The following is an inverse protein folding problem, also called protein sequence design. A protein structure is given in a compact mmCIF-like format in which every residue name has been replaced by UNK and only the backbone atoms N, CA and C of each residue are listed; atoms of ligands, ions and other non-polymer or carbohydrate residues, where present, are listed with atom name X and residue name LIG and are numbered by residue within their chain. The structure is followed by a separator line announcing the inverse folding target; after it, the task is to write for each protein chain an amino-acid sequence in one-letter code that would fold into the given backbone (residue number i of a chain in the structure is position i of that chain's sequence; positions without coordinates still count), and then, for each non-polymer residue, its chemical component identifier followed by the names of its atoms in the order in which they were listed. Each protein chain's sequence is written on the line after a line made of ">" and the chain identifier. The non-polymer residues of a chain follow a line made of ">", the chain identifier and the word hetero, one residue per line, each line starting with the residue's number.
data_IF_003747804259
#
_entry.id   IF_003747804259
#
_cell.length_a   1.000
_cell.length_b   1.000
_cell.length_c   1.000
_cell.angle_alpha   90.00
_cell.angle_beta   90.00
_cell.angle_gamma   90.00
#
_symmetry.space_group_name_H-M   'P 1'
#
loop_
_entity.id
_entity.type
_entity.pdbx_description
1 polymer ?
#
# COMPACT_ATOMS: atom_id res chain seq x y z
N UNK A 1 22.68 -36.33 -55.59
CA UNK A 1 22.81 -36.66 -57.09
C UNK A 1 23.52 -36.21 -58.65
N UNK A 2 22.71 -36.25 -59.80
CA UNK A 2 23.86 -36.00 -60.23
C UNK A 2 23.89 -34.42 -60.42
N UNK A 3 23.36 -33.92 -59.41
CA UNK A 3 23.54 -32.39 -59.41
C UNK A 3 24.29 -31.94 -58.21
N UNK A 4 24.24 -32.79 -57.37
CA UNK A 4 24.96 -33.09 -55.62
C UNK A 4 23.93 -31.98 -54.79
N UNK A 5 22.75 -32.04 -54.71
CA UNK A 5 22.42 -31.26 -54.06
C UNK A 5 21.38 -31.91 -53.28
N UNK A 6 21.66 -33.29 -53.00
CA UNK A 6 20.80 -34.03 -51.77
C UNK A 6 21.84 -34.20 -50.54
N UNK A 7 21.36 -34.36 -49.61
CA UNK A 7 21.98 -34.68 -48.29
C UNK A 7 22.22 -36.46 -48.30
N UNK A 8 23.21 -36.80 -47.41
CA UNK A 8 23.88 -37.77 -47.11
C UNK A 8 22.48 -38.36 -46.88
N UNK A 9 22.20 -39.89 -46.82
CA UNK A 9 20.99 -41.03 -46.43
C UNK A 9 21.50 -40.33 -44.58
N UNK A 10 20.49 -40.85 -43.76
CA UNK A 10 20.34 -41.36 -42.25
C UNK A 10 21.35 -42.10 -41.85
N UNK A 11 22.57 -41.56 -41.01
CA UNK A 11 23.77 -42.71 -40.93
C UNK A 11 24.92 -42.67 -41.58
N UNK A 12 25.03 -41.67 -42.97
CA UNK A 12 26.18 -41.47 -43.16
C UNK A 12 26.65 -40.00 -43.07
N UNK A 13 27.95 -39.75 -43.18
CA UNK A 13 28.35 -38.41 -43.41
C UNK A 13 29.59 -38.09 -44.24
N UNK A 14 30.24 -36.90 -44.85
CA UNK A 14 31.33 -36.67 -45.57
C UNK A 14 30.71 -36.66 -47.08
N UNK A 15 32.57 -36.40 -47.44
CA UNK A 15 32.23 -36.57 -49.13
C UNK A 15 31.75 -37.63 -49.57
N UNK A 16 30.82 -37.51 -50.75
CA UNK A 16 29.93 -38.88 -50.99
C UNK A 16 29.57 -39.72 -50.32
N UNK A 17 29.40 -38.94 -49.22
CA UNK A 17 28.49 -40.27 -47.80
C UNK A 17 29.04 -41.11 -47.75
N UNK A 18 30.67 -41.40 -47.61
CA UNK A 18 31.52 -42.24 -47.37
C UNK A 18 31.99 -43.15 -46.10
N UNK A 19 31.14 -41.98 -44.99
CA UNK A 19 31.82 -42.46 -43.37
C UNK A 19 30.26 -42.85 -43.04
N UNK A 20 30.36 -43.64 -41.66
CA UNK A 20 29.07 -44.31 -40.97
C UNK A 20 29.20 -43.40 -39.74
N UNK A 21 28.20 -42.79 -40.01
CA UNK A 21 28.18 -42.41 -38.21
C UNK A 21 28.06 -43.39 -36.89
N UNK A 22 28.81 -42.98 -35.78
CA UNK A 22 28.67 -44.23 -34.82
C UNK A 22 27.72 -43.42 -33.40
N UNK A 23 26.37 -43.34 -33.88
CA UNK A 23 25.38 -42.64 -32.91
C UNK A 23 24.98 -43.40 -32.14
N UNK A 24 24.35 -43.80 -31.37
CA UNK A 24 23.95 -44.30 -30.27
C UNK A 24 22.52 -44.19 -29.64
N UNK A 25 21.60 -44.84 -29.51
CA UNK A 25 20.31 -44.53 -29.07
C UNK A 25 19.25 -44.21 -30.10
N UNK A 26 19.23 -44.59 -31.55
CA UNK A 26 18.90 -44.07 -32.92
C UNK A 26 18.98 -42.39 -32.91
N UNK A 27 19.85 -41.50 -32.56
CA UNK A 27 19.95 -40.53 -32.80
C UNK A 27 20.87 -40.30 -34.41
N UNK A 28 20.39 -39.40 -35.07
CA UNK A 28 21.22 -39.06 -36.10
C UNK A 28 22.19 -38.40 -36.06
N UNK A 29 22.92 -38.40 -37.44
CA UNK A 29 25.16 -37.17 -37.33
C UNK A 29 24.45 -36.62 -38.46
N UNK A 30 24.95 -35.37 -37.95
CA UNK A 30 25.60 -34.27 -38.52
C UNK A 30 25.85 -34.75 -40.24
N UNK A 31 25.18 -34.62 -41.62
CA UNK A 31 25.81 -35.16 -42.55
C UNK A 31 27.10 -34.55 -42.80
N UNK A 32 27.48 -33.48 -42.39
CA UNK A 32 28.64 -32.81 -43.13
C UNK A 32 29.96 -33.09 -42.15
N UNK A 33 29.71 -32.89 -40.90
CA UNK A 33 30.77 -33.43 -39.66
C UNK A 33 30.61 -34.46 -39.02
N UNK A 34 29.63 -35.90 -39.16
CA UNK A 34 29.67 -36.69 -38.27
C UNK A 34 29.35 -36.56 -36.92
N UNK A 35 29.11 -35.46 -36.27
CA UNK A 35 28.88 -35.30 -35.16
C UNK A 35 27.43 -35.82 -34.49
N UNK A 36 26.80 -36.25 -33.48
CA UNK A 36 25.83 -37.35 -33.47
C UNK A 36 24.75 -35.87 -32.85
N UNK A 37 23.29 -35.91 -33.85
CA UNK A 37 22.60 -35.14 -32.76
C UNK A 37 21.32 -35.50 -31.60
N UNK A 38 22.27 -35.35 -30.83
CA UNK A 38 21.86 -36.72 -29.60
C UNK A 38 20.15 -35.59 -28.71
N UNK A 39 19.33 -35.81 -29.13
CA UNK A 39 17.63 -35.50 -28.51
C UNK A 39 17.61 -36.58 -27.97
N UNK A 40 16.88 -35.70 -26.33
CA UNK A 40 16.55 -36.67 -25.15
C UNK A 40 18.00 -37.52 -24.68
N UNK A 41 19.15 -37.08 -25.51
CA UNK A 41 20.60 -37.86 -24.51
C UNK A 41 21.52 -36.83 -24.63
N UNK A 42 22.86 -37.35 -24.42
CA UNK A 42 23.98 -36.33 -24.07
C UNK A 42 24.88 -37.12 -23.92
N UNK A 43 26.23 -37.18 -24.58
CA UNK A 43 27.51 -37.00 -25.25
C UNK A 43 28.01 -37.53 -26.36
N UNK A 44 28.78 -37.97 -26.46
CA UNK A 44 29.63 -37.61 -27.64
C UNK A 44 29.02 -38.61 -28.71
N UNK A 45 28.59 -39.98 -28.50
CA UNK A 45 27.80 -40.44 -28.88
C UNK A 45 26.43 -41.16 -28.43
N UNK A 46 25.87 -39.84 -27.91
CA UNK A 46 24.53 -39.97 -27.15
C UNK A 46 24.44 -41.06 -26.42
N UNK A 47 25.40 -41.71 -25.71
CA UNK A 47 25.40 -42.58 -24.29
C UNK A 47 24.19 -42.21 -23.24
N UNK A 48 24.26 -41.25 -22.88
CA UNK A 48 23.56 -40.96 -21.42
C UNK A 48 22.44 -40.48 -21.58
N UNK A 49 21.20 -40.66 -20.79
CA UNK A 49 19.82 -39.73 -21.30
C UNK A 49 20.36 -38.64 -20.21
N UNK A 50 18.96 -38.13 -20.49
CA UNK A 50 18.75 -36.82 -20.14
C UNK A 50 18.29 -36.85 -18.27
N UNK A 51 18.69 -36.06 -17.32
CA UNK A 51 18.13 -36.58 -15.66
C UNK A 51 17.09 -35.53 -15.62
N UNK A 52 16.29 -35.80 -15.06
CA UNK A 52 14.83 -35.64 -14.35
C UNK A 52 15.07 -34.18 -14.38
N UNK A 53 13.78 -33.57 -15.77
CA UNK A 53 13.40 -32.47 -15.56
C UNK A 53 14.02 -31.66 -16.68
N UNK A 54 15.31 -32.42 -17.72
CA UNK A 54 15.52 -32.14 -18.47
C UNK A 54 15.35 -32.79 -19.75
N UNK A 55 15.19 -31.77 -20.97
CA UNK A 55 15.07 -32.22 -22.52
C UNK A 55 15.75 -31.79 -23.50
N UNK A 56 15.58 -32.27 -24.97
CA UNK A 56 15.59 -31.18 -25.89
C UNK A 56 17.03 -31.81 -26.69
N UNK A 57 17.91 -31.14 -27.13
CA UNK A 57 19.14 -31.33 -27.95
C UNK A 57 20.17 -31.21 -26.54
N UNK A 58 21.17 -32.43 -26.46
CA UNK A 58 21.61 -32.64 -25.44
C UNK A 58 21.45 -32.18 -23.87
N UNK A 59 20.70 -32.82 -23.79
CA UNK A 59 19.39 -32.19 -22.56
C UNK A 59 19.79 -31.03 -21.98
N UNK A 60 19.99 -29.57 -22.99
CA UNK A 60 20.02 -28.60 -22.81
C UNK A 60 18.89 -27.71 -22.34
N UNK A 61 17.61 -27.91 -22.43
CA UNK A 61 16.33 -27.67 -22.41
C UNK A 61 15.98 -28.38 -20.59
N UNK A 62 15.48 -27.24 -20.17
CA UNK A 62 14.76 -27.18 -18.85
C UNK A 62 13.02 -27.51 -18.48
N UNK A 63 12.72 -28.05 -18.27
CA UNK A 63 11.28 -28.73 -18.39
C UNK A 63 10.57 -27.78 -16.95
N UNK A 64 11.21 -26.20 -17.07
CA UNK A 64 10.26 -25.71 -16.24
C UNK A 64 8.25 -25.62 -16.13
N UNK A 65 8.19 -26.10 -16.97
CA UNK A 65 6.64 -25.60 -17.32
C UNK A 65 5.70 -26.98 -16.22
N UNK A 66 6.75 -27.86 -16.23
CA UNK A 66 5.91 -29.19 -15.45
C UNK A 66 5.82 -29.46 -14.07
N UNK A 67 4.19 -28.94 -13.50
CA UNK A 67 4.59 -29.21 -11.83
C UNK A 67 5.23 -30.20 -11.37
N UNK A 68 5.89 -30.06 -10.37
CA UNK A 68 5.85 -31.23 -9.39
C UNK A 68 7.15 -32.14 -9.94
N UNK A 69 7.90 -31.46 -11.08
CA UNK A 69 9.38 -32.38 -11.51
C UNK A 69 10.60 -32.15 -10.27
N UNK A 70 10.53 -31.27 -9.55
CA UNK A 70 11.31 -31.06 -8.59
C UNK A 70 10.92 -31.43 -7.30
N UNK A 71 9.79 -32.09 -6.79
CA UNK A 71 9.28 -32.86 -5.41
C UNK A 71 9.97 -34.14 -5.85
N UNK A 72 10.77 -34.62 -4.80
CA UNK A 72 11.26 -35.92 -4.22
C UNK A 72 10.33 -36.99 -4.26
N UNK A 73 8.94 -36.59 -4.14
CA UNK A 73 8.19 -37.41 -3.71
C UNK A 73 6.84 -37.35 -4.78
N UNK A 74 7.13 -36.83 -5.63
CA UNK A 74 5.98 -36.58 -6.91
C UNK A 74 6.88 -37.68 -7.93
N UNK A 75 5.85 -38.44 -8.56
CA UNK A 75 5.96 -39.37 -9.36
C UNK A 75 5.98 -38.34 -10.95
N UNK A 76 5.89 -36.88 -11.54
CA UNK A 76 5.61 -36.30 -12.36
C UNK A 76 7.23 -36.27 -13.38
N UNK A 77 6.92 -36.38 -14.55
CA UNK A 77 8.21 -36.14 -15.23
C UNK A 77 7.98 -35.64 -16.36
N UNK A 78 8.87 -35.50 -17.38
CA UNK A 78 8.80 -34.60 -18.47
C UNK A 78 9.28 -36.01 -19.70
N UNK A 79 8.88 -35.82 -20.75
CA UNK A 79 9.95 -36.58 -21.99
C UNK A 79 10.24 -35.60 -22.08
N UNK A 80 11.88 -36.79 -22.63
CA UNK A 80 12.99 -36.55 -22.81
C UNK A 80 13.31 -35.44 -23.81
N UNK A 81 12.88 -36.12 -24.74
CA UNK A 81 12.72 -35.56 -26.48
C UNK A 81 11.79 -33.90 -27.04
N UNK A 82 10.60 -34.16 -26.36
CA UNK A 82 10.14 -33.46 -26.45
C UNK A 82 9.74 -32.21 -25.26
N UNK A 83 10.20 -32.55 -24.38
CA UNK A 83 9.78 -31.42 -22.90
C UNK A 83 8.41 -31.80 -22.66
N UNK A 84 7.51 -32.34 -23.33
CA UNK A 84 5.71 -32.86 -22.94
C UNK A 84 5.71 -33.26 -21.45
N UNK A 85 5.20 -32.57 -20.07
CA UNK A 85 4.81 -33.34 -18.74
C UNK A 85 3.79 -34.30 -18.98
N UNK A 86 4.54 -35.46 -18.09
CA UNK A 86 3.68 -36.34 -17.31
C UNK A 86 3.11 -36.20 -16.08
N UNK A 87 2.35 -35.82 -15.84
CA UNK A 87 1.35 -35.36 -15.10
C UNK A 87 1.67 -36.16 -13.63
N UNK A 88 1.89 -36.12 -12.47
CA UNK A 88 1.31 -36.97 -11.12
C UNK A 88 0.32 -36.94 -10.72
N UNK A 89 -0.28 -38.50 -10.74
CA UNK A 89 -1.86 -38.81 -10.77
C UNK A 89 -2.58 -37.95 -10.00
N UNK A 90 -3.74 -36.85 -10.60
CA UNK A 90 -4.52 -36.30 -9.60
C UNK A 90 -4.29 -34.76 -10.37
N UNK A 91 -3.39 -34.56 -10.91
CA UNK A 91 -2.93 -33.33 -11.54
C UNK A 91 -3.26 -33.87 -13.45
N UNK A 92 -3.64 -32.36 -13.91
CA UNK A 92 -4.13 -32.52 -15.31
C UNK A 92 -3.36 -31.25 -16.21
N UNK A 93 -3.91 -31.38 -17.53
CA UNK A 93 -3.07 -30.23 -18.64
C UNK A 93 -2.03 -30.16 -18.63
N UNK A 94 -1.46 -29.30 -20.08
CA UNK A 94 -0.24 -29.74 -20.50
C UNK A 94 1.03 -29.23 -19.82
N UNK A 95 0.81 -28.38 -18.47
CA UNK A 95 1.75 -28.07 -17.68
C UNK A 95 1.39 -28.78 -16.01
N UNK A 96 0.93 -29.71 -15.81
CA UNK A 96 0.06 -30.54 -14.86
C UNK A 96 -0.27 -29.62 -13.67
N UNK A 97 -0.71 -28.19 -13.87
CA UNK A 97 -0.79 -27.01 -12.52
C UNK A 97 -2.10 -27.22 -12.37
N UNK A 98 -2.88 -27.76 -12.80
CA UNK A 98 -4.48 -27.91 -13.20
C UNK A 98 -4.83 -29.53 -12.11
N UNK A 99 -5.31 -29.11 -10.84
CA UNK A 99 -5.74 -30.09 -9.86
C UNK A 99 -6.99 -30.29 -10.10
N UNK A 100 -6.97 -32.28 -9.93
CA UNK A 100 -8.03 -32.90 -10.67
C UNK A 100 -9.30 -33.21 -8.98
N UNK A 101 -8.50 -33.17 -8.15
CA UNK A 101 -9.09 -32.98 -6.93
C UNK A 101 -8.98 -31.94 -5.70
N UNK A 102 -10.13 -31.73 -5.17
CA UNK A 102 -10.34 -30.62 -4.31
C UNK A 102 -9.18 -30.42 -3.20
N UNK A 103 -8.50 -29.65 -2.81
CA UNK A 103 -7.64 -29.25 -1.94
C UNK A 103 -7.07 -30.12 -0.87
N UNK A 104 -8.17 -30.32 0.04
CA UNK A 104 -7.97 -31.72 1.18
C UNK A 104 -8.08 -32.84 0.40
N UNK A 105 -8.30 -33.34 -0.99
CA UNK A 105 -8.84 -34.57 -1.25
C UNK A 105 -7.60 -35.18 -1.76
N UNK A 106 -7.73 -36.27 -1.83
CA UNK A 106 -6.43 -37.24 -2.78
C UNK A 106 -7.48 -39.15 -2.68
N UNK A 107 -6.34 -39.52 -3.60
CA UNK A 107 -6.62 -40.83 -4.25
C UNK A 107 -7.09 -40.55 -6.08
N UNK A 108 -7.48 -42.01 -6.22
CA UNK A 108 -8.01 -42.04 -7.79
C UNK A 108 -9.38 -41.71 -8.09
N UNK A 109 -10.55 -41.33 -7.42
CA UNK A 109 -11.63 -40.75 -7.17
C UNK A 109 -11.53 -39.56 -6.28
N UNK A 110 -10.38 -38.94 -5.95
CA UNK A 110 -10.73 -38.16 -4.71
C UNK A 110 -11.35 -38.39 -3.72
N UNK A 111 -11.39 -39.52 -3.28
CA UNK A 111 -12.48 -40.25 -1.82
C UNK A 111 -12.20 -40.05 -0.75
N UNK A 112 -10.27 -39.70 -0.75
CA UNK A 112 -9.79 -39.57 0.34
C UNK A 112 -9.82 -38.17 0.92
N UNK A 113 -9.74 -38.09 2.47
CA UNK A 113 -9.22 -37.00 3.10
C UNK A 113 -8.04 -36.53 3.43
N UNK A 114 -7.26 -35.50 3.24
CA UNK A 114 -6.02 -35.72 3.69
C UNK A 114 -5.70 -35.26 5.03
N UNK A 115 -4.66 -35.97 6.02
CA UNK A 115 -4.79 -35.41 7.51
C UNK A 115 -4.12 -34.13 7.84
N UNK A 116 -3.54 -33.67 6.81
CA UNK A 116 -2.36 -32.53 6.86
C UNK A 116 -3.15 -31.32 7.08
N UNK A 117 -2.68 -30.75 8.53
CA UNK A 117 -2.68 -29.04 9.32
C UNK A 117 -2.64 -28.22 8.20
N UNK A 118 -3.14 -28.00 7.25
CA UNK A 118 -4.11 -27.12 6.19
C UNK A 118 -2.76 -25.76 6.14
N UNK A 119 -2.87 -25.19 7.11
CA UNK A 119 -2.26 -24.10 7.54
C UNK A 119 -0.34 -24.05 7.32
N UNK A 120 -0.01 -25.00 7.83
CA UNK A 120 1.57 -25.22 7.43
C UNK A 120 1.82 -26.21 6.84
N UNK A 121 0.79 -26.34 5.88
CA UNK A 121 0.97 -27.56 4.51
C UNK A 121 1.01 -26.57 3.59
N UNK A 122 2.20 -26.93 2.27
CA UNK A 122 2.27 -26.19 1.23
C UNK A 122 1.47 -26.91 0.07
N UNK A 123 0.89 -28.42 0.03
CA UNK A 123 0.39 -29.26 -0.91
C UNK A 123 0.21 -30.38 -0.01
N UNK A 124 -1.31 -31.54 -0.16
CA UNK A 124 -1.42 -32.77 -0.51
C UNK A 124 -1.36 -32.96 -1.71
N UNK A 125 -0.81 -33.80 -1.70
CA UNK A 125 -0.22 -34.54 -2.91
C UNK A 125 -1.57 -35.05 -3.43
N UNK A 126 -2.51 -35.02 -4.31
CA UNK A 126 -3.64 -35.96 -5.04
C UNK A 126 -3.31 -37.30 -5.06
N UNK A 127 -2.30 -37.72 -5.67
CA UNK A 127 -2.26 -39.00 -5.38
C UNK A 127 -1.64 -40.00 -4.46
N UNK A 128 -1.07 -39.50 -3.36
CA UNK A 128 -0.88 -40.17 -2.02
C UNK A 128 -1.06 -40.07 -1.16
N UNK A 129 -1.85 -38.54 -1.05
CA UNK A 129 -1.83 -37.78 0.50
C UNK A 129 -1.34 -37.52 1.36
N UNK A 130 -0.20 -37.63 0.57
CA UNK A 130 1.13 -37.20 0.97
C UNK A 130 1.16 -35.35 1.89
N UNK A 131 1.50 -35.24 3.28
CA UNK A 131 1.38 -33.41 3.47
C UNK A 131 2.76 -33.14 2.72
N UNK A 132 2.86 -32.16 2.46
CA UNK A 132 4.18 -31.21 1.84
C UNK A 132 4.42 -30.49 2.71
N UNK A 133 5.19 -30.22 3.80
CA UNK A 133 5.25 -28.84 4.69
C UNK A 133 5.30 -27.65 3.96
N UNK A 134 5.48 -26.55 4.55
CA UNK A 134 5.91 -25.26 4.27
C UNK A 134 7.03 -25.39 4.57
N UNK A 135 8.54 -24.85 4.22
CA UNK A 135 9.43 -24.54 4.97
C UNK A 135 9.32 -23.84 6.49
N UNK A 136 9.89 -24.77 7.45
CA UNK A 136 9.93 -24.72 8.70
C UNK A 136 9.15 -25.05 9.30
N UNK A 137 8.48 -26.20 8.98
CA UNK A 137 7.29 -27.36 9.16
C UNK A 137 8.04 -28.91 8.54
N UNK A 138 7.75 -29.75 9.75
CA UNK A 138 8.07 -31.12 9.40
C UNK A 138 6.73 -31.94 10.12
N UNK A 139 6.73 -33.58 9.73
CA UNK A 139 6.07 -34.76 10.50
C UNK A 139 4.88 -34.92 9.54
N UNK A 140 4.40 -35.96 9.60
CA UNK A 140 3.06 -36.41 8.77
C UNK A 140 2.28 -35.89 8.22
N UNK A 141 1.79 -35.25 9.33
CA UNK A 141 0.38 -33.88 9.01
C UNK A 141 1.03 -32.68 8.94
N UNK A 142 2.54 -32.18 8.98
CA UNK A 142 3.34 -31.00 9.13
C UNK A 142 2.75 -29.90 10.51
N UNK A 143 2.79 -31.05 11.52
CA UNK A 143 2.45 -30.36 13.00
C UNK A 143 3.86 -30.00 13.80
N UNK A 144 4.80 -30.33 13.55
CA UNK A 144 5.91 -30.37 13.96
C UNK A 144 6.93 -28.72 13.18
N UNK A 145 7.08 -27.59 14.27
CA UNK A 145 7.67 -26.51 13.90
C UNK A 145 9.07 -26.89 13.76
N UNK A 146 9.92 -26.57 12.90
CA UNK A 146 11.66 -26.69 13.08
C UNK A 146 12.22 -26.16 14.36
N UNK A 147 13.37 -27.06 14.78
CA UNK A 147 13.92 -26.19 15.97
C UNK A 147 14.93 -25.02 15.70
N UNK A 148 15.66 -24.47 16.87
CA UNK A 148 15.89 -23.58 16.64
C UNK A 148 17.72 -23.92 16.16
N UNK A 149 17.70 -24.71 16.21
CA UNK A 149 18.85 -25.65 15.33
C UNK A 149 18.67 -25.75 13.80
N UNK A 150 17.59 -26.70 13.34
CA UNK A 150 17.25 -26.73 11.67
C UNK A 150 15.87 -25.96 11.23
N UNK A 151 15.88 -25.82 9.84
CA UNK A 151 15.45 -25.45 9.33
C UNK A 151 14.93 -25.95 7.72
N UNK A 152 13.98 -25.18 7.01
CA UNK A 152 13.61 -25.73 5.86
C UNK A 152 12.51 -26.63 5.83
N UNK A 153 12.40 -27.25 4.80
CA UNK A 153 11.51 -28.22 4.43
C UNK A 153 11.53 -29.54 5.57
N UNK A 154 11.11 -30.34 5.58
CA UNK A 154 11.24 -31.48 6.70
C UNK A 154 11.68 -31.09 8.29
N UNK A 155 12.28 -29.68 8.10
CA UNK A 155 13.62 -29.89 8.78
C UNK A 155 14.59 -29.96 8.55
N UNK A 156 15.03 -30.33 7.27
CA UNK A 156 16.31 -31.12 6.73
C UNK A 156 17.07 -30.86 6.87
N UNK A 157 17.74 -28.92 6.59
CA UNK A 157 18.77 -28.51 6.79
C UNK A 157 19.22 -27.44 8.28
N UNK A 158 20.48 -27.63 8.63
CA UNK A 158 20.94 -27.46 9.54
C UNK A 158 21.12 -25.70 9.79
N UNK A 159 21.30 -25.03 10.77
CA UNK A 159 21.26 -23.84 11.49
C UNK A 159 23.07 -23.37 11.50
N UNK A 160 23.44 -22.43 10.64
CA UNK A 160 25.03 -22.08 10.91
C UNK A 160 25.36 -20.76 11.61
N UNK A 161 24.40 -20.75 12.51
CA UNK A 161 24.61 -19.23 13.52
C UNK A 161 25.67 -19.70 14.52
N UNK A 162 26.13 -18.03 14.73
CA UNK A 162 27.28 -18.39 16.14
C UNK A 162 25.62 -18.01 17.60
N UNK A 163 25.37 -19.04 17.99
CA UNK A 163 24.49 -18.87 19.29
C UNK A 163 24.76 -17.44 20.56
N UNK A 164 25.93 -17.25 20.42
CA UNK A 164 26.36 -16.48 21.53
C UNK A 164 25.90 -15.00 21.34
N UNK A 165 25.68 -14.91 19.69
CA UNK A 165 25.01 -13.82 19.43
C UNK A 165 24.36 -13.39 18.34
N UNK A 166 23.34 -14.36 18.56
CA UNK A 166 21.84 -14.83 17.91
C UNK A 166 21.34 -15.74 19.06
N UNK A 167 20.09 -14.45 18.71
CA UNK A 167 18.79 -14.69 19.61
C UNK A 167 17.89 -16.71 18.78
N UNK A 168 18.27 -16.39 17.57
CA UNK A 168 17.25 -17.31 17.26
C UNK A 168 17.73 -17.57 15.79
N UNK A 169 17.26 -19.11 15.15
CA UNK A 169 17.59 -19.21 13.64
C UNK A 169 15.77 -19.19 13.05
N UNK A 170 15.66 -18.61 11.77
CA UNK A 170 14.64 -18.69 11.33
C UNK A 170 14.07 -20.15 10.25
N UNK A 171 12.88 -20.52 10.98
CA UNK A 171 12.87 -21.87 10.69
C UNK A 171 12.48 -22.25 9.14
N UNK A 172 12.49 -21.24 8.70
CA UNK A 172 12.28 -21.31 7.34
C UNK A 172 12.86 -21.09 5.89
N UNK A 173 14.00 -20.55 6.56
CA UNK A 173 15.28 -19.94 5.53
C UNK A 173 16.23 -19.86 6.34
N UNK A 174 16.73 -20.43 7.57
CA UNK A 174 18.05 -20.85 8.11
C UNK A 174 18.71 -19.45 8.58
N UNK A 175 18.26 -18.00 8.37
CA UNK A 175 18.44 -17.13 8.65
C UNK A 175 18.98 -16.60 9.81
N UNK A 176 19.97 -16.52 10.60
CA UNK A 176 19.74 -16.40 12.11
C UNK A 176 19.94 -15.14 12.27
N UNK A 177 18.78 -14.58 13.30
CA UNK A 177 18.24 -13.87 14.30
C UNK A 177 19.56 -13.06 14.92
N UNK A 178 19.94 -12.21 14.79
CA UNK A 178 20.66 -11.71 15.29
C UNK A 178 20.47 -10.62 16.31
N UNK A 179 21.20 -10.76 18.00
CA UNK A 179 20.98 -9.81 18.69
C UNK A 179 21.02 -8.34 18.53
N UNK A 180 20.55 -7.10 18.82
CA UNK A 180 20.27 -6.31 18.74
C UNK A 180 22.31 -5.37 18.62
N UNK A 181 22.09 -4.51 17.40
CA UNK A 181 24.20 -4.35 17.20
C UNK A 181 24.56 -5.43 16.51
N UNK A 182 24.00 -6.61 15.74
CA UNK A 182 24.85 -7.50 15.36
C UNK A 182 24.41 -7.52 13.50
N UNK A 183 24.84 -7.78 12.75
CA UNK A 183 24.65 -8.45 11.33
C UNK A 183 25.38 -9.49 11.15
N UNK A 184 25.34 -9.50 9.58
CA UNK A 184 25.87 -11.08 9.07
C UNK A 184 25.43 -12.11 8.96
N UNK A 185 25.53 -13.05 8.18
CA UNK A 185 25.31 -14.32 8.02
C UNK A 185 25.07 -15.29 9.20
N UNK A 186 25.73 -15.09 10.33
CA UNK A 186 26.12 -15.26 11.01
C UNK A 186 26.01 -14.68 12.44
N UNK A 187 25.87 -13.57 12.48
CA UNK A 187 26.00 -12.32 13.27
C UNK A 187 27.33 -12.05 13.50
N UNK A 188 28.11 -12.25 12.60
CA UNK A 188 29.43 -11.85 13.46
C UNK A 188 29.91 -10.35 13.09
N UNK A 189 29.02 -9.51 12.29
CA UNK A 189 29.30 -8.13 12.06
C UNK A 189 28.88 -7.43 12.94
N UNK A 190 29.50 -6.41 13.91
CA UNK A 190 28.97 -5.26 13.95
C UNK A 190 27.84 -4.47 13.25
N UNK A 191 26.92 -3.63 13.52
CA UNK A 191 26.10 -3.08 12.70
C UNK A 191 27.16 -1.43 12.33
N UNK A 192 27.32 -1.04 10.84
CA UNK A 192 27.76 0.40 11.24
C UNK A 192 27.10 1.60 11.56
N UNK A 193 27.90 2.47 12.02
CA UNK A 193 27.00 3.74 12.74
C UNK A 193 25.84 4.03 11.77
N UNK A 194 25.17 4.17 12.50
CA UNK A 194 23.93 4.90 11.92
C UNK A 194 22.85 3.81 12.04
N UNK A 195 23.03 1.84 11.49
CA UNK A 195 22.35 1.36 11.54
C UNK A 195 21.63 0.45 12.42
N UNK A 196 20.66 -0.13 12.59
CA UNK A 196 20.29 -1.32 14.06
C UNK A 196 19.13 -1.84 12.28
N UNK A 197 19.24 -3.17 12.80
CA UNK A 197 18.83 -4.09 12.09
C UNK A 197 17.16 -4.50 11.55
N UNK A 198 16.96 -3.50 12.34
CA UNK A 198 15.12 -4.29 12.01
C UNK A 198 14.49 -2.92 11.72
N UNK A 199 14.68 -1.72 11.03
CA UNK A 199 13.94 -0.76 10.00
C UNK A 199 14.75 -0.34 9.41
N UNK A 200 14.46 -0.84 7.94
CA UNK A 200 15.29 -0.77 6.61
C UNK A 200 14.65 0.38 6.16
N UNK A 201 13.28 0.60 6.75
CA UNK A 201 12.61 1.64 5.73
C UNK A 201 12.43 3.32 6.35
N UNK A 202 12.43 3.40 7.88
CA UNK A 202 12.36 4.52 8.27
C UNK A 202 13.07 5.60 9.35
N UNK A 203 14.28 5.10 8.98
CA UNK A 203 15.58 5.65 9.72
C UNK A 203 16.44 7.08 8.85
N UNK A 204 16.23 7.27 7.75
CA UNK A 204 16.03 8.71 7.44
C UNK A 204 15.05 9.59 7.52
N UNK A 205 14.11 9.07 8.15
CA UNK A 205 12.96 10.31 7.89
C UNK A 205 13.05 10.79 9.84
N UNK A 206 13.64 9.82 10.71
CA UNK A 206 13.51 10.96 12.28
C UNK A 206 14.49 11.94 12.35
N UNK A 207 15.40 12.13 11.95
CA UNK A 207 16.60 13.20 12.00
C UNK A 207 15.71 14.40 11.93
N UNK A 208 14.68 14.52 10.94
CA UNK A 208 14.26 16.06 10.41
C UNK A 208 13.30 16.35 11.68
N UNK A 209 12.60 15.70 12.76
CA UNK A 209 11.67 15.87 13.69
C UNK A 209 11.50 15.59 15.16
N UNK A 210 12.96 14.70 15.01
CA UNK A 210 13.61 14.79 16.58
C UNK A 210 15.27 14.13 16.87
N UNK A 211 15.05 13.46 18.09
CA UNK A 211 16.56 13.12 18.41
C UNK A 211 16.26 12.00 18.71
N UNK A 212 17.29 10.44 18.56
CA UNK A 212 16.67 9.24 18.79
C UNK A 212 18.27 8.65 19.29
N UNK A 213 17.68 7.87 20.79
CA UNK A 213 18.79 7.64 21.19
C UNK A 213 19.22 5.81 20.43
N UNK A 214 20.51 6.39 20.42
CA UNK A 214 21.19 4.96 19.49
C UNK A 214 21.39 3.73 19.93
N UNK A 215 21.26 3.63 21.42
CA UNK A 215 20.76 1.91 22.45
C UNK A 215 19.46 1.13 22.44
N UNK A 216 18.72 1.98 22.43
CA UNK A 216 17.43 1.41 23.05
C UNK A 216 16.54 2.03 21.57
N UNK A 217 16.50 2.36 20.96
CA UNK A 217 15.89 3.10 19.91
C UNK A 217 14.52 4.59 20.33
N UNK A 218 15.26 5.02 21.40
CA UNK A 218 13.75 5.85 21.72
C UNK A 218 14.14 6.86 21.35
N UNK A 219 13.04 7.77 20.59
CA UNK A 219 12.81 9.16 19.84
C UNK A 219 12.43 9.96 20.59
N UNK A 220 12.96 11.55 21.27
CA UNK A 220 13.06 12.59 21.52
C UNK A 220 11.63 13.37 19.88
N UNK A 221 10.81 13.66 20.44
CA UNK A 221 10.27 14.16 19.36
C UNK A 221 10.64 15.67 19.44
N UNK A 222 10.48 16.58 18.20
CA UNK A 222 10.42 18.38 18.68
C UNK A 222 8.39 18.48 18.30
N UNK A 223 8.04 19.79 18.84
CA UNK A 223 6.68 20.07 18.87
C UNK A 223 6.73 19.23 18.15
N UNK A 224 4.83 19.61 17.56
CA UNK A 224 4.10 19.08 16.41
C UNK A 224 4.03 17.67 15.73
N UNK A 225 5.36 16.62 16.48
CA UNK A 225 5.41 15.50 15.88
C UNK A 225 5.52 14.83 16.90
N UNK A 226 4.77 13.48 16.46
CA UNK A 226 4.92 12.12 17.61
C UNK A 226 4.69 10.61 17.12
N UNK A 227 4.77 9.59 17.51
CA UNK A 227 5.27 8.40 17.48
C UNK A 227 6.15 7.97 17.52
N UNK A 228 7.01 6.70 17.44
CA UNK A 228 8.11 6.30 17.73
C UNK A 228 9.29 6.52 17.29
N UNK A 229 9.31 7.28 15.74
CA UNK A 229 9.79 7.96 15.20
C UNK A 229 9.83 9.24 14.40
N UNK A 230 9.14 10.05 15.11
CA UNK A 230 8.79 11.25 14.78
C UNK A 230 8.04 11.46 13.55
N UNK A 231 7.47 10.85 13.16
CA UNK A 231 7.10 10.92 11.40
C UNK A 231 5.87 11.33 12.05
N UNK A 232 5.03 11.43 12.46
CA UNK A 232 3.37 11.78 12.82
C UNK A 232 3.06 12.65 12.97
N UNK A 233 2.81 13.83 12.59
CA UNK A 233 1.95 15.22 12.91
C UNK A 233 1.08 15.19 13.59
N UNK A 234 1.28 15.79 14.65
CA UNK A 234 0.00 16.21 15.64
C UNK A 234 -1.04 16.39 14.95
N UNK A 235 -2.60 15.28 15.62
CA UNK A 235 -3.53 15.44 15.71
C UNK A 235 -4.21 16.62 15.64
N UNK A 236 -5.41 17.27 14.57
CA UNK A 236 -5.82 18.39 14.25
C UNK A 236 -6.52 18.66 16.27
N UNK A 237 -6.71 19.82 16.87
CA UNK A 237 -6.68 20.08 17.85
C UNK A 237 -5.82 19.66 19.26
N UNK A 238 -4.17 19.62 18.59
CA UNK A 238 -2.97 18.84 19.32
C UNK A 238 -2.50 19.81 19.37
N UNK A 239 -0.95 20.14 20.16
CA UNK A 239 0.14 20.28 20.15
C UNK A 239 1.32 20.24 20.93
N UNK A 240 2.54 20.76 20.54
CA UNK A 240 3.91 20.51 21.26
C UNK A 240 3.79 18.89 21.37
N UNK A 241 4.77 18.71 22.08
CA UNK A 241 6.22 17.60 21.89
C UNK A 241 5.33 15.77 22.07
N UNK A 242 3.91 16.06 23.08
CA UNK A 242 3.60 15.37 23.70
C UNK A 242 1.61 14.90 22.89
N UNK A 243 1.73 16.20 21.73
CA UNK A 243 0.17 16.44 21.23
C UNK A 243 -0.75 16.32 22.53
N UNK A 244 -0.61 17.52 23.26
CA UNK A 244 -1.48 17.96 24.08
C UNK A 244 -2.69 18.69 23.82
N UNK A 245 -3.91 18.33 24.56
CA UNK A 245 -5.28 19.27 23.78
C UNK A 245 -5.54 20.78 23.69
N UNK A 246 -5.23 20.92 22.50
CA UNK A 246 -5.16 22.76 22.48
C UNK A 246 -6.71 23.27 23.07
N UNK A 247 -6.57 24.52 23.69
CA UNK A 247 -7.22 25.18 24.83
C UNK A 247 -8.67 26.09 23.79
N UNK A 248 -8.40 26.41 22.84
CA UNK A 248 -9.32 27.04 21.65
C UNK A 248 -10.36 26.66 21.99
N UNK A 249 -11.50 27.85 21.50
CA UNK A 249 -12.56 27.61 21.65
C UNK A 249 -13.49 27.84 20.91
N UNK A 250 -14.97 27.85 20.33
CA UNK A 250 -15.50 28.26 19.47
C UNK A 250 -15.47 27.51 18.16
N UNK A 251 -14.48 26.38 18.12
CA UNK A 251 -14.23 25.51 16.75
C UNK A 251 -13.11 25.78 16.20
N UNK A 252 -12.11 26.79 17.01
CA UNK A 252 -11.18 27.19 16.60
C UNK A 252 -9.98 25.98 16.57
N UNK A 253 -9.33 26.08 15.05
CA UNK A 253 -8.32 24.81 15.44
C UNK A 253 -6.66 25.63 16.18
N UNK A 254 -6.07 24.76 16.50
CA UNK A 254 -4.45 25.16 16.86
C UNK A 254 -2.75 25.05 15.70
N UNK A 255 -2.27 25.75 15.96
CA UNK A 255 -1.18 25.61 15.66
C UNK A 255 -0.66 24.16 16.26
N UNK A 256 0.37 23.60 15.61
CA UNK A 256 0.30 22.01 16.31
C UNK A 256 2.02 21.64 16.40
N UNK A 257 2.64 22.98 16.61
CA UNK A 257 3.86 23.18 17.35
C UNK A 257 3.99 24.25 18.33
N UNK A 258 2.84 25.46 18.10
CA UNK A 258 3.10 26.42 19.63
C UNK A 258 1.85 26.33 20.10
N UNK A 259 0.80 25.57 19.62
CA UNK A 259 -0.65 25.61 20.21
C UNK A 259 -1.25 26.95 19.74
N UNK A 260 -1.22 27.57 19.62
CA UNK A 260 -2.33 29.23 18.93
C UNK A 260 -3.00 28.62 18.29
N UNK A 261 -4.03 29.46 18.85
CA UNK A 261 -5.46 29.10 18.11
C UNK A 261 -5.66 30.11 16.89
N UNK A 262 -6.32 29.51 15.72
CA UNK A 262 -6.41 29.78 14.45
C UNK A 262 -8.10 30.29 14.69
N UNK A 263 -8.41 31.25 15.08
CA UNK A 263 -10.08 31.39 15.52
C UNK A 263 -10.62 31.59 14.39
N UNK A 264 -12.20 30.95 14.55
CA UNK A 264 -12.95 30.88 13.57
C UNK A 264 -13.64 32.50 13.56
N UNK A 265 -14.41 33.06 12.44
CA UNK A 265 -14.99 34.13 12.10
C UNK A 265 -16.15 34.83 13.27
N UNK A 266 -15.78 36.26 13.85
CA UNK A 266 -16.55 36.66 15.13
C UNK A 266 -15.67 36.29 16.31
N UNK A 267 -14.53 35.38 16.46
CA UNK A 267 -13.79 35.60 17.84
C UNK A 267 -12.71 35.90 17.56
N UNK A 268 -12.02 36.41 18.69
CA UNK A 268 -10.57 36.70 19.25
C UNK A 268 -10.37 36.16 20.29
N UNK A 269 -8.34 37.06 20.84
CA UNK A 269 -8.53 36.55 21.81
C UNK A 269 -7.46 34.81 22.02
N UNK A 270 -6.87 35.19 22.91
CA UNK A 270 -5.45 33.73 22.96
C UNK A 270 -6.20 32.04 22.81
N UNK A 271 -7.75 32.20 23.20
CA UNK A 271 -8.43 31.31 23.00
C UNK A 271 -9.71 30.65 22.38
N UNK A 272 -9.29 32.07 21.52
CA UNK A 272 -10.94 32.39 20.23
C UNK A 272 -12.27 32.41 21.49
N UNK A 273 -12.21 32.52 22.82
CA UNK A 273 -13.56 32.70 23.53
C UNK A 273 -14.01 34.14 23.68
N UNK A 274 -13.28 35.27 22.82
CA UNK A 274 -13.43 36.68 22.98
C UNK A 274 -14.43 37.31 21.86
N UNK A 275 -15.57 37.70 21.92
CA UNK A 275 -16.43 38.24 20.64
C UNK A 275 -15.84 38.93 20.20
N UNK A 276 -16.21 39.45 18.36
CA UNK A 276 -14.90 40.42 17.98
C UNK A 276 -15.93 41.84 18.35
N UNK A 277 -15.55 42.85 18.28
CA UNK A 277 -15.77 43.77 19.17
C UNK A 277 -17.11 44.88 17.84
N UNK A 278 -17.96 45.58 17.76
CA UNK A 278 -18.71 46.09 17.13
C UNK A 278 -18.00 47.03 16.00
N UNK A 279 -18.29 46.47 14.78
CA UNK A 279 -17.50 47.27 13.77
C UNK A 279 -16.25 46.51 13.17
N UNK A 280 -15.91 44.89 13.86
CA UNK A 280 -15.12 44.00 13.10
C UNK A 280 -15.16 42.52 13.03
N UNK A 281 -15.47 41.76 11.87
CA UNK A 281 -15.71 40.55 11.60
C UNK A 281 -14.14 40.01 11.05
N UNK A 282 -14.84 38.91 10.95
CA UNK A 282 -14.17 38.11 10.03
C UNK A 282 -12.85 37.24 11.29
N UNK A 283 -12.33 36.13 10.81
CA UNK A 283 -11.10 35.19 11.48
C UNK A 283 -10.19 36.64 12.54
N UNK A 284 -9.97 36.28 13.66
CA UNK A 284 -9.35 37.22 14.59
C UNK A 284 -9.88 38.68 14.85
N UNK A 285 -10.86 38.78 14.33
CA UNK A 285 -11.52 40.25 14.43
C UNK A 285 -10.88 41.11 12.78
N UNK A 286 -9.92 40.75 12.30
CA UNK A 286 -8.85 41.06 11.15
C UNK A 286 -9.43 41.92 10.06
N UNK A 287 -10.91 42.18 9.73
CA UNK A 287 -11.60 42.80 8.95
C UNK A 287 -12.64 43.86 9.95
N UNK A 288 -12.12 44.87 8.69
CA UNK A 288 -12.91 45.94 9.29
C UNK A 288 -14.46 45.94 8.39
N UNK A 289 -15.59 46.25 9.39
CA UNK A 289 -17.04 46.60 8.62
C UNK A 289 -17.25 47.57 7.84
N UNK A 290 -17.76 47.91 6.95
CA UNK A 290 -18.23 48.86 5.72
C UNK A 290 -19.39 49.80 6.13
N UNK A 291 -19.93 49.52 7.22
CA UNK A 291 -21.40 49.63 7.57
C UNK A 291 -21.48 51.21 7.44
N UNK A 292 -22.09 52.06 6.85
CA UNK A 292 -22.57 53.51 7.05
C UNK A 292 -23.78 53.85 7.99
N UNK A 293 -23.79 54.80 7.86
CA UNK A 293 -25.06 55.39 8.71
C UNK A 293 -25.67 54.95 9.96
N UNK A 294 -24.33 54.16 10.87
CA UNK A 294 -24.60 53.62 11.62
C UNK A 294 -25.50 51.84 11.68
N UNK A 295 -25.19 51.31 10.83
CA UNK A 295 -25.35 49.88 10.45
C UNK A 295 -24.62 49.13 11.54
N UNK A 296 -25.27 47.82 11.79
CA UNK A 296 -24.77 47.25 12.43
C UNK A 296 -24.42 45.79 11.60
N UNK A 297 -22.78 45.87 12.18
CA UNK A 297 -22.53 44.57 11.59
C UNK A 297 -22.23 43.38 11.95
N UNK A 298 -23.38 42.26 11.12
CA UNK A 298 -22.73 40.87 11.71
C UNK A 298 -21.41 40.18 11.74
N UNK A 299 -20.63 39.96 13.18
CA UNK A 299 -19.77 39.86 13.32
C UNK A 299 -19.13 38.77 12.53
N UNK A 300 -20.14 37.96 12.12
CA UNK A 300 -19.32 36.55 12.11
C UNK A 300 -19.57 36.65 10.36
N UNK A 301 -20.38 36.97 9.55
CA UNK A 301 -20.95 37.48 8.16
C UNK A 301 -20.03 38.91 7.32
N UNK A 302 -20.14 40.12 8.36
CA UNK A 302 -19.64 41.61 8.12
C UNK A 302 -20.96 41.88 6.99
N UNK A 303 -22.52 41.23 6.98
CA UNK A 303 -22.96 41.72 6.61
C UNK A 303 -23.59 43.03 7.15
N UNK A 304 -24.40 44.18 6.72
CA UNK A 304 -25.03 45.15 7.30
C UNK A 304 -26.42 45.41 7.56
N UNK A 305 -26.70 44.99 8.79
CA UNK A 305 -28.25 45.52 9.36
C UNK A 305 -28.12 46.93 8.96
N UNK A 306 -29.42 47.60 7.84
CA UNK A 306 -29.23 49.17 8.11
C UNK A 306 -30.65 49.47 9.06
N UNK A 307 -30.41 50.70 10.02
CA UNK A 307 -31.26 50.96 10.42
C UNK A 307 -32.19 51.75 9.20
N UNK A 308 -33.59 52.05 10.13
CA UNK A 308 -34.59 52.22 9.10
C UNK A 308 -34.08 53.96 8.85
N UNK A 309 -34.55 53.70 7.43
CA UNK A 309 -34.66 54.89 6.44
C UNK A 309 -33.27 54.71 5.64
N UNK A 310 -32.29 53.73 5.88
CA UNK A 310 -31.12 53.26 5.01
C UNK A 310 -31.80 51.59 4.12
N UNK A 311 -30.87 51.49 3.35
CA UNK A 311 -31.01 50.09 2.32
C UNK A 311 -29.43 49.69 1.62
N UNK A 312 -29.62 48.48 1.32
CA UNK A 312 -28.13 48.38 0.56
C UNK A 312 -27.12 47.68 1.45
N UNK A 313 -25.99 47.08 0.73
CA UNK A 313 -24.89 46.08 1.64
C UNK A 313 -24.02 46.86 2.37
N UNK A 314 -24.02 48.12 2.57
CA UNK A 314 -23.11 48.87 3.46
C UNK A 314 -24.04 50.00 4.05
N UNK A 315 -25.43 50.26 3.77
CA UNK A 315 -26.40 51.06 4.65
C UNK A 315 -26.26 52.55 4.00
N UNK A 316 -25.28 52.66 2.80
CA UNK A 316 -24.84 53.76 2.43
C UNK A 316 -26.24 54.65 1.87
N UNK A 317 -27.31 54.01 1.21
CA UNK A 317 -28.45 54.88 0.89
C UNK A 317 -29.55 54.72 1.63
N UNK A 318 -30.05 56.07 1.06
CA UNK A 318 -31.35 56.55 2.27
C UNK A 318 -32.37 56.08 1.39
N UNK A 319 -33.64 55.46 1.81
CA UNK A 319 -34.97 55.26 1.16
C UNK A 319 -35.69 56.18 0.20
N UNK A 320 -35.68 55.52 -1.31
CA UNK A 320 -35.96 56.26 -1.80
C UNK A 320 -37.89 57.38 -1.60
N UNK A 321 -38.14 58.35 -2.10
CA UNK A 321 -39.40 59.22 -1.47
C UNK A 321 -40.39 58.18 -1.83
N UNK A 322 -41.10 58.20 -0.84
CA UNK A 322 -42.58 56.94 -0.42
C UNK A 322 -41.86 55.40 -0.03
N UNK A 323 -41.24 55.74 -0.08
CA UNK A 323 -40.69 54.25 1.08
C UNK A 323 -39.93 54.24 2.59
N UNK A 324 -40.03 53.86 4.09
CA UNK A 324 -39.82 53.99 5.00
C UNK A 324 -39.48 52.57 5.99
N UNK A 325 -39.17 52.21 7.03
CA UNK A 325 -38.94 51.05 7.39
C UNK A 325 -37.38 50.14 7.21
N UNK A 326 -37.12 49.40 8.06
CA UNK A 326 -35.72 48.65 7.23
C UNK A 326 -35.79 47.74 5.98
N UNK A 327 -34.97 48.10 5.76
CA UNK A 327 -34.23 47.90 4.28
C UNK A 327 -35.38 48.39 3.29
N UNK A 328 -36.10 49.58 3.71
CA UNK A 328 -37.33 50.74 3.02
C UNK A 328 -38.36 49.45 2.44
N UNK A 329 -38.49 48.74 3.14
CA UNK A 329 -39.63 47.50 2.28
C UNK A 329 -41.01 47.79 2.69
N UNK A 330 -41.40 48.76 3.55
CA UNK A 330 -42.41 49.66 3.88
C UNK A 330 -43.13 51.02 2.64
N UNK A 331 -44.14 50.58 1.86
CA UNK A 331 -44.65 52.06 0.83
C UNK A 331 -45.43 52.91 2.15
N UNK A 332 -44.94 54.66 2.01
CA UNK A 332 -45.89 55.19 2.24
C UNK A 332 -47.08 55.33 2.29
N UNK A 333 -48.24 55.39 2.93
CA UNK A 333 -49.56 55.67 2.89
C UNK A 333 -50.16 57.54 2.72
N UNK A 334 -49.45 58.23 2.09
CA UNK A 334 -49.89 59.61 1.93
C UNK A 334 -50.81 60.10 0.97
N UNK A 335 -52.00 60.61 1.24
CA UNK A 335 -52.81 60.73 0.51
C UNK A 335 -52.36 62.25 -0.69
N UNK A 336 -51.44 62.86 -0.25
CA UNK A 336 -51.13 63.99 -0.65
C UNK A 336 -50.05 64.49 -0.08
N UNK A 337 -48.83 63.98 0.09
CA UNK A 337 -47.50 64.92 0.85
C UNK A 337 -46.04 63.82 0.50
N UNK A 338 -45.08 63.90 0.83
CA UNK A 338 -44.09 63.19 1.41
C UNK A 338 -43.57 62.32 2.40
N UNK A 339 -42.89 61.29 2.70
CA UNK A 339 -42.66 60.99 4.44
C UNK A 339 -41.36 60.64 4.85
N UNK A 340 -41.70 60.83 6.26
CA UNK A 340 -39.82 60.63 6.84
C UNK A 340 -39.92 59.01 6.71
N UNK A 341 -38.32 58.81 5.67
CA UNK A 341 -37.77 57.93 5.69
C UNK A 341 -37.77 56.86 6.90
N UNK A 342 -37.54 57.48 8.41
CA UNK A 342 -37.28 56.38 9.37
C UNK A 342 -38.63 56.44 9.74
N UNK A 343 -39.30 56.97 10.08
CA UNK A 343 -40.60 56.61 10.68
C UNK A 343 -41.57 56.69 10.35
N UNK A 344 -41.88 56.94 8.70
CA UNK A 344 -43.22 56.63 7.83
C UNK A 344 -43.74 57.31 7.84
N UNK A 345 -43.68 58.71 9.01
CA UNK A 345 -44.68 59.79 9.63
C UNK A 345 -44.84 60.85 7.90
N UNK A 346 -46.04 60.93 7.60
CA UNK A 346 -46.73 61.95 6.54
C UNK A 346 -46.23 63.47 7.11
N UNK A 347 -45.80 63.78 5.79
CA UNK A 347 -44.96 65.23 5.68
C UNK A 347 -46.18 65.92 4.92
N UNK A 348 -47.49 66.88 5.18
CA UNK A 348 -48.68 67.20 4.15
C UNK A 348 -48.51 68.51 3.29
N UNK A 349 -48.43 68.35 2.00
CA UNK A 349 -48.06 69.71 1.08
C UNK A 349 -48.96 70.71 1.88
N UNK A 350 -48.70 71.73 1.36
CA UNK A 350 -49.30 73.20 2.00
C UNK A 350 -50.91 73.52 1.75
N UNK A 351 -51.58 73.34 2.72
CA UNK A 351 -52.96 73.45 2.66
C UNK A 351 -53.54 71.96 3.27
N UNK A 352 -52.81 71.06 3.25
CA UNK A 352 -53.19 69.41 4.23
C UNK A 352 -52.81 69.54 5.25
N UNK A 353 -53.71 68.48 5.92
CA UNK A 353 -53.38 67.90 7.87
C UNK A 353 -53.36 66.80 7.63
N UNK A 354 -52.98 65.55 8.54
CA UNK A 354 -52.44 64.39 8.69
C UNK A 354 -53.83 63.79 9.61
N UNK A 355 -54.25 63.31 9.03
CA UNK A 355 -55.67 62.36 9.93
C UNK A 355 -54.47 60.80 10.44
N UNK A 356 -55.00 61.42 11.64
CA UNK A 356 -54.13 60.36 12.51
C UNK A 356 -55.22 59.13 12.48
N UNK A 357 -53.88 58.22 11.66
CA UNK A 357 -54.53 56.57 11.51
C UNK A 357 -53.38 56.21 12.69
N UNK A 358 -53.85 56.44 13.90
CA UNK A 358 -53.54 55.17 14.99
C UNK A 358 -54.55 53.94 14.91
N UNK A 359 -53.98 53.10 14.39
CA UNK A 359 -55.34 51.58 14.59
C UNK A 359 -53.72 50.36 14.37
#
# INVERSE_FOLDING_TARGET
>A
GPTCEDKCPSGFYGVNCSKHCDCLNNNECDPVTGKCLCLGWMGEKCERGCSKGYYGPMCSKKCDLCNGILWSDSNAACDPITGACQCERGYQGADCKQRVCEEDMYGQDCSKQCTCIMNNTESCAPGTGYCRCKPGFAGDSCERICSKVTWGRDCANKCECDYNVTSDCDPSSGKCLCLPGRTGAKCEEECPDGFLVSIVHLSAVAEKNGKCDKRDGSCKCQNGFHGALCTISCPAGHFGASCAACQCRNGAGCDPVTGDCYCTSGWTGIKCDTPCAAGTYGPHCSIACRCKNGGECDRFTGECRCPRGFKGPDCSTQCENGFYSDDCLLKCDCAGGSCQQKTGRCICDVGKQAINVYQ
#
